data_IF_640079286408
#
_entry.id   IF_640079286408
#
_cell.length_a   1.000
_cell.length_b   1.000
_cell.length_c   1.000
_cell.angle_alpha   90.00
_cell.angle_beta   90.00
_cell.angle_gamma   90.00
#
_symmetry.space_group_name_H-M   'P 1'
#
loop_
_entity.id
_entity.type
_entity.pdbx_description
1 polymer ?
#
# COMPACT_ATOMS: atom_id res chain seq x y z
N UNK A 1 60.53 15.88 0.16
CA UNK A 1 59.33 15.97 -0.69
C UNK A 1 58.15 15.46 -0.41
N UNK A 2 57.01 15.64 0.17
CA UNK A 2 55.70 15.48 1.20
C UNK A 2 54.67 15.21 0.34
N UNK A 3 54.21 14.06 -0.15
CA UNK A 3 53.06 13.55 -0.79
C UNK A 3 51.81 13.41 -0.11
N UNK A 4 51.25 14.68 -0.36
CA UNK A 4 49.80 15.15 0.12
C UNK A 4 48.96 13.92 -0.40
N UNK A 5 48.45 13.02 0.09
CA UNK A 5 46.99 12.23 -0.21
C UNK A 5 46.20 13.12 0.44
N UNK A 6 45.36 13.22 -1.05
CA UNK A 6 43.80 14.12 -0.60
C UNK A 6 42.91 12.60 -0.83
N UNK A 7 42.14 12.40 0.37
CA UNK A 7 41.30 11.76 0.48
C UNK A 7 39.86 11.93 0.47
N UNK A 8 39.43 11.84 -0.97
CA UNK A 8 38.65 12.45 -1.69
C UNK A 8 36.95 11.59 -1.05
N UNK A 9 36.65 12.16 0.29
CA UNK A 9 35.12 10.96 0.90
C UNK A 9 34.07 11.70 -0.19
N UNK A 10 33.46 10.47 -0.98
CA UNK A 10 32.68 10.68 -1.10
C UNK A 10 31.27 10.38 -0.72
N UNK A 11 30.76 11.91 0.15
CA UNK A 11 29.45 11.40 0.37
C UNK A 11 28.40 10.94 -0.52
N UNK A 12 28.30 9.81 -0.49
CA UNK A 12 26.91 9.06 -1.10
C UNK A 12 25.88 9.85 -0.44
N UNK A 13 25.32 10.93 -0.62
CA UNK A 13 23.49 11.44 -0.50
C UNK A 13 22.82 10.21 -0.21
N UNK A 14 22.44 9.66 0.50
CA UNK A 14 21.23 8.68 0.78
C UNK A 14 19.80 9.53 0.68
N UNK A 15 19.54 9.48 -1.02
CA UNK A 15 18.30 10.25 -1.07
C UNK A 15 17.92 8.96 -1.32
N UNK A 16 16.97 9.37 -0.06
CA UNK A 16 15.20 8.90 0.51
C UNK A 16 14.86 8.23 -0.55
N UNK A 17 14.70 6.46 -1.32
CA UNK A 17 13.82 6.68 -2.36
C UNK A 17 12.67 7.09 -2.07
N UNK A 18 11.52 7.43 -2.64
CA UNK A 18 10.53 7.74 -2.08
C UNK A 18 10.39 6.57 -3.18
N UNK A 19 9.41 5.72 -2.48
CA UNK A 19 9.40 4.15 -2.86
C UNK A 19 7.92 4.38 -4.76
N UNK A 20 7.52 5.45 -4.62
CA UNK A 20 6.80 5.63 -5.48
C UNK A 20 7.41 5.32 -7.21
N UNK A 21 8.09 4.68 -7.08
CA UNK A 21 8.50 4.11 -8.84
C UNK A 21 6.89 4.03 -9.55
N UNK A 22 6.93 4.28 -10.88
CA UNK A 22 5.98 4.54 -11.78
C UNK A 22 5.19 3.02 -11.71
N UNK A 23 5.12 2.32 -10.78
CA UNK A 23 4.62 1.24 -10.69
C UNK A 23 3.73 1.05 -9.39
N UNK A 24 4.20 1.61 -8.75
CA UNK A 24 3.97 1.07 -7.04
C UNK A 24 3.03 2.58 -6.40
N UNK A 25 2.59 2.21 -5.95
CA UNK A 25 1.63 3.34 -4.67
C UNK A 25 1.73 2.97 -3.32
N UNK A 26 2.34 2.96 -3.02
CA UNK A 26 2.90 2.38 -1.48
C UNK A 26 2.44 3.14 -0.13
N UNK A 27 1.85 4.26 -0.45
CA UNK A 27 1.32 4.98 0.41
C UNK A 27 -0.28 5.47 0.31
N UNK A 28 -1.22 6.20 1.22
CA UNK A 28 -2.73 6.60 0.83
C UNK A 28 -2.65 7.88 -0.19
N UNK A 29 -1.42 8.29 -0.40
CA UNK A 29 -1.58 9.47 -1.41
C UNK A 29 -0.72 9.32 -2.33
N UNK A 30 -0.16 7.92 -2.75
CA UNK A 30 0.91 7.81 -3.59
C UNK A 30 2.35 7.68 -3.00
N UNK A 31 2.55 9.30 -2.12
CA UNK A 31 3.65 9.16 -1.56
C UNK A 31 3.34 9.79 -0.46
N UNK A 32 4.48 9.72 0.64
CA UNK A 32 4.72 10.47 2.03
C UNK A 32 3.96 12.10 1.77
N UNK A 33 3.91 12.55 1.04
CA UNK A 33 3.71 14.01 0.84
C UNK A 33 2.10 13.95 0.23
N UNK A 34 1.57 12.89 0.19
CA UNK A 34 0.09 12.58 -0.55
C UNK A 34 -0.03 13.56 -1.78
N UNK A 35 0.76 13.37 -2.93
CA UNK A 35 0.88 13.92 -4.21
C UNK A 35 -0.60 13.79 -4.85
N UNK A 36 -0.89 12.44 -4.41
CA UNK A 36 -2.22 11.47 -5.63
C UNK A 36 -1.66 11.97 -6.72
N UNK A 37 -0.51 12.01 -7.55
CA UNK A 37 -0.24 12.24 -8.95
C UNK A 37 0.47 10.76 -8.85
N UNK A 38 -0.04 10.08 -10.52
CA UNK A 38 1.10 9.08 -10.88
C UNK A 38 1.80 8.98 -12.04
N UNK A 39 2.25 8.94 -12.22
CA UNK A 39 3.36 9.46 -13.29
C UNK A 39 3.08 8.40 -14.91
N UNK A 40 2.13 7.65 -14.66
CA UNK A 40 1.35 6.50 -15.90
C UNK A 40 0.50 7.55 -16.49
N UNK A 41 0.89 7.33 -18.12
CA UNK A 41 0.26 8.35 -18.40
C UNK A 41 -0.39 7.12 -19.56
N UNK A 42 -0.63 5.64 -19.40
CA UNK A 42 -1.40 5.33 -20.56
C UNK A 42 -3.39 5.80 -20.58
N UNK A 43 -3.63 6.47 -18.92
CA UNK A 43 -4.84 6.82 -19.10
C UNK A 43 -5.47 8.10 -19.10
N UNK A 44 -5.76 8.84 -20.21
CA UNK A 44 -5.61 10.41 -20.34
C UNK A 44 -6.70 10.70 -20.67
N UNK A 45 -7.66 11.87 -20.61
CA UNK A 45 -8.67 12.78 -21.59
C UNK A 45 -9.46 12.02 -22.83
N UNK A 46 -8.35 11.45 -23.64
CA UNK A 46 -8.49 11.22 -24.78
C UNK A 46 -8.56 9.25 -24.97
N UNK A 47 -8.97 8.96 -23.65
CA UNK A 47 -9.00 7.57 -23.87
C UNK A 47 -9.61 7.11 -22.52
N UNK A 48 -9.89 7.75 -21.40
CA UNK A 48 -10.52 7.60 -20.42
C UNK A 48 -12.61 7.02 -20.43
N UNK A 49 -12.79 7.32 -21.68
CA UNK A 49 -14.00 6.85 -21.81
C UNK A 49 -14.46 5.62 -22.20
N UNK A 50 -13.04 5.13 -22.64
CA UNK A 50 -12.82 3.50 -23.14
C UNK A 50 -12.67 2.66 -21.79
N UNK A 51 -12.47 3.10 -20.74
CA UNK A 51 -11.91 2.35 -19.29
C UNK A 51 -12.71 1.15 -19.31
N UNK A 52 -12.51 0.43 -18.68
CA UNK A 52 -13.36 -1.06 -18.66
C UNK A 52 -12.97 -1.67 -17.30
N UNK A 53 -13.73 -2.08 -16.60
CA UNK A 53 -13.19 -3.32 -15.32
C UNK A 53 -12.41 -4.54 -16.11
N UNK A 54 -11.25 -4.68 -15.37
CA UNK A 54 -10.47 -5.81 -15.72
C UNK A 54 -10.98 -7.02 -14.99
N UNK A 55 -10.81 -6.40 -13.96
CA UNK A 55 -11.05 -7.95 -12.38
C UNK A 55 -12.28 -6.79 -11.14
N UNK A 56 -12.46 -8.12 -10.65
CA UNK A 56 -13.15 -7.87 -9.56
C UNK A 56 -12.85 -8.70 -8.57
N UNK A 57 -12.65 -7.92 -7.18
CA UNK A 57 -12.48 -9.30 -5.79
C UNK A 57 -13.37 -8.83 -4.85
N UNK A 58 -14.00 -9.64 -4.39
CA UNK A 58 -14.99 -9.39 -2.82
C UNK A 58 -14.40 -10.09 -1.90
N UNK A 59 -13.98 -9.22 -0.68
CA UNK A 59 -13.75 -9.60 0.64
C UNK A 59 -14.39 -10.48 1.23
N UNK A 60 -15.52 -10.71 1.33
CA UNK A 60 -16.80 -11.00 2.03
C UNK A 60 -16.85 -10.39 3.35
N UNK A 61 -16.35 -9.53 3.35
CA UNK A 61 -16.79 -8.35 4.67
C UNK A 61 -17.74 -7.72 4.24
N UNK A 62 -19.01 -7.43 4.43
CA UNK A 62 -20.09 -6.97 4.22
C UNK A 62 -20.72 -5.34 5.35
N UNK A 63 -20.22 -5.99 6.39
CA UNK A 63 -21.23 -5.02 7.37
C UNK A 63 -20.76 -3.84 7.27
N UNK A 64 -19.47 -3.06 7.65
CA UNK A 64 -19.37 -1.76 7.68
C UNK A 64 -18.28 -1.35 6.43
N UNK A 65 -18.77 -1.85 5.48
CA UNK A 65 -17.89 -0.97 4.01
C UNK A 65 -17.00 -1.50 4.27
N UNK A 66 -15.94 -0.75 3.31
CA UNK A 66 -14.06 -0.75 3.00
C UNK A 66 -14.07 0.94 3.01
N UNK A 67 -13.28 1.13 4.06
CA UNK A 67 -12.63 2.43 4.58
C UNK A 67 -11.30 2.50 4.08
N UNK A 68 -10.22 1.59 3.95
CA UNK A 68 -9.34 1.19 3.33
C UNK A 68 -9.21 1.42 1.90
N UNK A 69 -7.96 2.35 1.80
CA UNK A 69 -7.12 2.41 0.65
C UNK A 69 -6.18 1.41 0.37
N UNK A 70 -6.66 0.71 -0.44
CA UNK A 70 -5.46 -0.27 -1.28
C UNK A 70 -4.17 0.54 -1.51
N UNK A 71 -2.73 -0.50 -1.26
CA UNK A 71 -1.76 0.39 -1.48
C UNK A 71 -1.42 -0.84 -2.79
N UNK A 72 0.06 -0.68 -3.18
CA UNK A 72 0.74 -1.18 -4.22
C UNK A 72 2.14 -1.29 -4.24
N UNK A 73 2.50 -2.58 -4.16
CA UNK A 73 4.24 -2.64 -3.98
C UNK A 73 4.51 -3.83 -5.04
N UNK A 74 5.64 -3.17 -5.49
CA UNK A 74 6.09 -4.27 -6.27
C UNK A 74 5.02 -5.86 -6.89
N UNK A 75 4.08 -4.84 -7.86
CA UNK A 75 3.20 -5.81 -8.46
C UNK A 75 1.63 -6.51 -7.49
N UNK A 76 2.24 -5.86 -6.19
CA UNK A 76 1.15 -6.61 -5.13
C UNK A 76 0.25 -5.49 -4.39
N UNK A 77 -1.15 -5.65 -4.61
CA UNK A 77 -1.71 -4.88 -4.18
C UNK A 77 -2.35 -5.46 -2.66
N UNK A 78 -2.54 -4.79 -1.85
CA UNK A 78 -2.64 -4.84 0.08
C UNK A 78 -4.26 -4.20 -0.22
N UNK A 79 -4.78 -4.55 0.58
CA UNK A 79 -6.04 -4.27 1.29
C UNK A 79 -6.37 -4.73 2.44
N UNK A 80 -7.18 -3.67 3.05
CA UNK A 80 -7.56 -4.40 4.86
C UNK A 80 -8.97 -4.04 4.87
N UNK A 81 -9.82 -4.77 5.52
CA UNK A 81 -11.18 -4.73 5.74
C UNK A 81 -11.63 -4.06 7.15
N UNK A 82 -13.07 -3.80 7.49
CA UNK A 82 -13.47 -3.20 8.97
C UNK A 82 -12.72 -4.12 10.14
N UNK A 83 -13.26 -5.84 9.86
CA UNK A 83 -12.89 -6.37 10.76
C UNK A 83 -11.17 -6.63 10.83
N UNK A 84 -10.11 -5.97 10.44
CA UNK A 84 -8.95 -6.10 10.18
C UNK A 84 -8.41 -7.42 9.17
N UNK A 85 -9.16 -7.87 8.32
CA UNK A 85 -8.67 -9.08 7.40
C UNK A 85 -8.12 -8.34 6.14
N UNK A 86 -6.67 -8.84 6.26
CA UNK A 86 -5.86 -8.15 5.07
C UNK A 86 -5.51 -9.31 3.84
N UNK A 87 -5.88 -8.79 2.87
CA UNK A 87 -5.58 -9.78 1.46
C UNK A 87 -4.78 -9.08 0.60
N UNK A 88 -3.42 -9.77 0.35
CA UNK A 88 -2.63 -9.74 -0.90
C UNK A 88 -3.24 -10.15 -2.23
N UNK A 89 -3.16 -9.20 -3.71
CA UNK A 89 -3.48 -9.29 -5.07
C UNK A 89 -2.54 -9.31 -5.53
N UNK A 90 -2.48 -10.06 -7.07
CA UNK A 90 -1.99 -9.76 -7.73
C UNK A 90 -2.54 -8.45 -8.70
N UNK A 91 -1.94 -7.52 -8.52
CA UNK A 91 -2.45 -6.28 -9.25
C UNK A 91 -3.09 -6.36 -10.32
N UNK A 92 -2.42 -6.58 -11.15
CA UNK A 92 -2.89 -7.12 -12.80
C UNK A 92 -4.03 -7.58 -13.12
N UNK A 93 -4.11 -8.70 -12.40
CA UNK A 93 -5.21 -10.09 -12.46
C UNK A 93 -6.19 -10.07 -11.52
N UNK A 94 -5.87 -9.38 -10.21
CA UNK A 94 -7.06 -9.63 -9.27
C UNK A 94 -6.63 -11.11 -8.58
N UNK A 95 -5.98 -11.79 -8.59
CA UNK A 95 -5.62 -12.93 -8.05
C UNK A 95 -4.88 -12.75 -6.64
N UNK A 96 -5.72 -13.96 -5.78
CA UNK A 96 -5.96 -13.49 -4.37
C UNK A 96 -4.38 -14.54 -4.11
N UNK A 97 -3.16 -13.88 -3.49
CA UNK A 97 -2.15 -14.45 -3.50
C UNK A 97 -2.22 -15.05 -2.13
N UNK A 98 -2.19 -14.42 -1.53
CA UNK A 98 -2.90 -14.51 0.22
C UNK A 98 -4.01 -13.70 1.25
N UNK A 99 -4.36 -14.55 2.23
CA UNK A 99 -5.44 -13.45 3.03
C UNK A 99 -4.57 -13.81 4.94
N UNK A 100 -4.66 -13.11 5.61
CA UNK A 100 -4.93 -12.92 7.07
C UNK A 100 -6.14 -12.43 7.28
N UNK A 101 -6.91 -13.23 8.32
CA UNK A 101 -8.24 -13.31 8.96
C UNK A 101 -7.43 -12.85 10.56
N UNK A 102 -7.64 -12.15 10.82
CA UNK A 102 -7.37 -11.72 12.62
C UNK A 102 -8.14 -12.37 13.35
N UNK A 103 -8.29 -13.04 14.08
CA UNK A 103 -8.93 -14.07 15.22
C UNK A 103 -9.30 -12.85 16.49
N UNK A 104 -10.18 -12.06 15.95
CA UNK A 104 -10.89 -11.54 17.33
C UNK A 104 -10.96 -11.89 18.79
N UNK A 105 -10.77 -11.49 19.44
CA UNK A 105 -10.93 -11.98 20.49
C UNK A 105 -12.55 -11.88 21.16
N UNK A 106 -13.55 -12.72 21.20
CA UNK A 106 -15.18 -12.74 21.54
C UNK A 106 -15.32 -11.15 22.54
N UNK A 107 -14.18 -10.84 23.24
CA UNK A 107 -14.51 -10.08 23.81
C UNK A 107 -14.17 -8.39 23.88
N UNK A 108 -12.96 -8.48 22.80
CA UNK A 108 -12.88 -6.95 22.83
C UNK A 108 -13.78 -6.16 22.15
N UNK A 109 -14.06 -5.14 23.16
CA UNK A 109 -14.78 -3.76 22.36
C UNK A 109 -14.08 -3.63 21.08
N UNK A 110 -14.95 -3.65 20.13
CA UNK A 110 -14.17 -3.05 18.98
C UNK A 110 -14.87 -1.86 18.81
N UNK A 111 -14.24 -0.71 19.22
CA UNK A 111 -14.37 0.97 18.77
C UNK A 111 -14.43 1.08 17.29
N UNK A 112 -15.55 1.56 16.68
CA UNK A 112 -15.50 1.53 15.22
C UNK A 112 -14.74 0.61 14.34
N UNK A 113 -15.52 -0.39 13.65
CA UNK A 113 -15.45 -1.40 13.02
C UNK A 113 -14.40 -0.69 11.81
N UNK A 114 -13.13 0.29 11.52
CA UNK A 114 -12.73 1.03 10.79
C UNK A 114 -11.28 0.25 10.73
N UNK A 115 -10.85 0.51 9.79
CA UNK A 115 -9.35 -0.49 8.98
C UNK A 115 -9.19 0.81 8.09
N UNK A 116 -7.92 1.13 7.77
CA UNK A 116 -7.90 2.56 6.77
C UNK A 116 -6.97 2.31 6.30
N UNK A 117 -6.59 0.69 6.14
CA UNK A 117 -5.57 0.45 5.53
C UNK A 117 -4.19 -0.47 6.05
N UNK A 118 -3.14 -1.14 5.10
CA UNK A 118 -1.78 -1.68 5.65
C UNK A 118 -0.98 -0.25 5.62
N UNK A 119 0.50 -0.64 6.10
CA UNK A 119 1.63 -0.59 5.70
C UNK A 119 2.49 -1.49 5.18
N UNK A 120 3.14 -1.39 4.61
CA UNK A 120 4.03 -2.60 3.51
C UNK A 120 5.33 -1.77 4.04
N UNK A 121 6.40 -2.73 4.39
CA UNK A 121 7.92 -2.33 4.50
C UNK A 121 9.17 -3.13 4.77
N UNK A 122 10.04 -3.81 4.31
CA UNK A 122 11.15 -4.59 4.76
C UNK A 122 10.72 -5.82 4.75
N UNK A 123 9.90 -6.45 3.48
CA UNK A 123 9.28 -7.55 3.18
C UNK A 123 8.27 -7.92 3.97
N UNK A 124 7.76 -6.96 5.37
CA UNK A 124 6.73 -6.91 5.99
C UNK A 124 5.28 -6.12 5.55
N UNK A 125 3.90 -6.92 5.52
CA UNK A 125 2.89 -5.80 5.75
C UNK A 125 2.45 -5.86 7.50
N UNK A 126 2.18 -4.19 7.60
CA UNK A 126 2.01 -4.09 9.19
C UNK A 126 0.59 -3.52 8.99
N UNK A 127 -0.29 -4.47 10.13
CA UNK A 127 -1.70 -3.65 10.01
C UNK A 127 -1.79 -3.26 11.74
N UNK A 128 -2.32 -2.21 11.36
CA UNK A 128 -2.89 -1.24 12.91
C UNK A 128 -4.09 -1.50 13.44
N UNK A 129 -4.48 -2.46 14.93
CA UNK A 129 -5.50 -2.72 15.29
C UNK A 129 -5.52 -1.63 16.48
N UNK A 130 -7.37 -1.25 16.20
CA UNK A 130 -7.85 -0.41 17.48
C UNK A 130 -8.59 -1.17 18.60
N UNK A 131 -7.39 -1.71 19.68
CA UNK A 131 -8.37 -2.12 20.53
C UNK A 131 -8.93 -1.10 21.89
N UNK A 132 -9.64 -0.81 22.34
CA UNK A 132 -9.98 -0.07 23.80
C UNK A 132 -9.40 -1.07 24.49
N UNK A 133 -8.45 -0.71 25.25
CA UNK A 133 -7.77 -1.05 27.09
C UNK A 133 -9.30 -0.29 27.81
#
# INVERSE_FOLDING_TARGET
>A
MKNLLLLLTAATALLGQDGATRENWPSYGGTHYAWRHSALDQIHTGNINRLVPVWTFQTGDYENGLQATPIVVDGVMYLSTSRNWVFALDAATGKLLWEYRYPAPKQAPIYGMQNRGVAVGQGRVFLRWLTAR
#
